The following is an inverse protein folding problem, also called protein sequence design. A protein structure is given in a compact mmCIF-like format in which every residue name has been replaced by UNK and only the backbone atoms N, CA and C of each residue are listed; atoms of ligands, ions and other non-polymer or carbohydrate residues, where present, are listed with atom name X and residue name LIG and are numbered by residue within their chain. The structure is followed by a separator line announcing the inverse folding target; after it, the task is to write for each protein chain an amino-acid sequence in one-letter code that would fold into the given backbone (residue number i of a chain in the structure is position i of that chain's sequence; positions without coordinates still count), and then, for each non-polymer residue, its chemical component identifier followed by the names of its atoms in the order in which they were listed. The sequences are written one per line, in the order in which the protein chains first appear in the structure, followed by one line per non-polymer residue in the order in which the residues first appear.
data_IF_597258316970
#
_entry.id   IF_597258316970
#
_cell.length_a   1.000
_cell.length_b   1.000
_cell.length_c   1.000
_cell.angle_alpha   90.00
_cell.angle_beta   90.00
_cell.angle_gamma   90.00
#
_symmetry.space_group_name_H-M   'P 1'
#
loop_
_entity.id
_entity.type
_entity.pdbx_description
1 polymer ?
#
# COMPACT_ATOMS: atom_id res chain seq x y z
N UNK A 1 -21.25 -9.51 -3.99
CA UNK A 1 -20.12 -9.84 -4.32
C UNK A 1 -19.45 -8.30 -2.88
N UNK A 2 -18.52 -7.96 -2.67
CA UNK A 2 -18.37 -6.70 -1.52
C UNK A 2 -18.00 -5.70 -2.40
N UNK A 3 -18.67 -4.23 -1.67
CA UNK A 3 -18.70 -3.26 -2.56
C UNK A 3 -17.67 -2.11 -2.48
N UNK A 4 -16.65 -2.69 -1.51
CA UNK A 4 -15.44 -2.15 -2.05
C UNK A 4 -14.92 -3.32 -2.88
N UNK A 5 -14.86 -4.71 -3.48
CA UNK A 5 -14.38 -4.91 -5.03
C UNK A 5 -15.18 -4.28 -5.85
N UNK A 6 -16.42 -3.64 -6.03
CA UNK A 6 -17.19 -2.82 -6.63
C UNK A 6 -16.26 -1.56 -7.14
N UNK A 7 -16.09 -0.61 -6.39
CA UNK A 7 -15.25 0.31 -6.06
C UNK A 7 -13.70 0.31 -6.49
N UNK A 8 -12.63 -0.80 -6.74
CA UNK A 8 -11.92 -1.24 -7.11
C UNK A 8 -11.46 -1.95 -8.69
N UNK A 9 -13.03 -1.88 -9.48
CA UNK A 9 -12.98 -2.36 -10.62
C UNK A 9 -13.28 -0.57 -11.20
N UNK A 10 -13.99 0.39 -10.81
CA UNK A 10 -13.80 2.30 -11.12
C UNK A 10 -12.40 2.28 -11.29
N UNK A 11 -12.40 3.76 -12.24
CA UNK A 11 -10.90 4.46 -12.61
C UNK A 11 -11.03 5.71 -11.45
N UNK A 12 -12.21 5.74 -11.35
CA UNK A 12 -12.04 7.16 -10.53
C UNK A 12 -13.66 6.91 -9.17
N UNK A 13 -12.91 7.16 -7.85
CA UNK A 13 -14.73 7.69 -6.83
C UNK A 13 -14.41 8.41 -6.80
N UNK A 14 -16.38 9.01 -6.18
CA UNK A 14 -16.23 10.27 -5.69
C UNK A 14 -16.70 10.11 -4.41
N UNK A 15 -16.73 11.24 -3.83
CA UNK A 15 -17.15 11.35 -2.35
C UNK A 15 -18.08 10.74 -1.77
N UNK A 16 -18.74 10.71 -2.69
CA UNK A 16 -20.86 9.97 -1.84
C UNK A 16 -20.52 8.64 -2.04
N UNK A 17 -19.93 8.13 -3.10
CA UNK A 17 -19.33 6.67 -3.30
C UNK A 17 -18.47 6.15 -1.96
N UNK A 18 -17.53 6.84 -1.36
CA UNK A 18 -16.43 6.88 -0.53
C UNK A 18 -17.31 6.50 0.78
N UNK A 19 -18.21 7.55 0.81
CA UNK A 19 -19.05 7.68 2.44
C UNK A 19 -20.18 6.83 2.53
N UNK A 20 -20.67 6.24 1.24
CA UNK A 20 -21.88 5.19 0.92
C UNK A 20 -20.87 3.81 1.72
N UNK A 21 -19.76 3.40 0.94
CA UNK A 21 -18.84 2.35 0.71
C UNK A 21 -18.61 2.36 2.56
N UNK A 22 -17.92 3.56 3.29
CA UNK A 22 -17.52 3.21 4.18
C UNK A 22 -19.20 3.14 5.37
N UNK A 23 -19.89 3.61 5.34
CA UNK A 23 -21.44 3.10 5.71
C UNK A 23 -21.68 2.04 6.10
N UNK A 24 -21.62 1.48 4.86
CA UNK A 24 -21.84 0.01 4.15
C UNK A 24 -20.93 -0.69 5.26
N UNK A 25 -19.61 -0.89 5.19
CA UNK A 25 -18.86 -1.31 6.02
C UNK A 25 -19.44 -1.98 7.64
N UNK A 26 -19.57 -0.61 8.23
CA UNK A 26 -20.00 -0.37 9.29
C UNK A 26 -21.89 -1.17 9.76
N UNK A 27 -22.57 -0.75 8.60
CA UNK A 27 -23.71 -1.54 8.55
C UNK A 27 -23.51 -3.01 8.85
N UNK A 28 -22.60 -3.54 8.03
CA UNK A 28 -22.23 -4.78 7.96
C UNK A 28 -21.61 -5.80 9.09
N UNK A 29 -20.52 -4.75 9.86
CA UNK A 29 -19.97 -5.62 11.26
C UNK A 29 -20.90 -5.10 12.75
N UNK A 30 -21.03 -3.81 12.66
CA UNK A 30 -22.07 -3.38 14.01
C UNK A 30 -22.82 -3.81 14.43
N UNK A 31 -24.04 -4.98 13.55
CA UNK A 31 -24.98 -5.73 14.24
C UNK A 31 -24.67 -6.90 14.52
N UNK A 32 -22.98 -7.21 14.13
CA UNK A 32 -22.92 -8.67 14.45
C UNK A 32 -22.13 -8.42 15.64
N UNK A 33 -21.02 -7.13 15.93
CA UNK A 33 -20.46 -7.09 17.22
C UNK A 33 -21.28 -6.77 18.15
N UNK A 34 -22.86 -6.55 17.92
CA UNK A 34 -23.72 -6.07 19.27
C UNK A 34 -24.34 -8.02 19.36
N UNK A 35 -24.57 -8.46 18.36
CA UNK A 35 -24.78 -9.93 18.76
C UNK A 35 -23.96 -10.66 19.71
N UNK A 36 -22.80 -10.42 19.50
CA UNK A 36 -21.77 -11.40 20.43
C UNK A 36 -21.76 -10.60 21.57
N UNK A 37 -21.70 -8.97 21.86
CA UNK A 37 -22.22 -8.84 23.09
C UNK A 37 -23.30 -9.17 24.01
N UNK A 38 -24.14 -8.99 22.85
CA UNK A 38 -25.55 -9.80 23.57
C UNK A 38 -26.04 -11.41 24.11
N UNK A 39 -25.17 -12.14 23.62
CA UNK A 39 -24.83 -13.09 23.75
C UNK A 39 -24.25 -13.62 25.02
N UNK A 40 -23.01 -13.07 25.10
CA UNK A 40 -22.05 -12.73 26.27
C UNK A 40 -22.55 -12.27 27.52
N UNK A 41 -23.94 -11.64 27.38
CA UNK A 41 -24.24 -10.79 28.49
C UNK A 41 -25.53 -11.85 28.70
N UNK A 42 -26.31 -12.98 28.12
CA UNK A 42 -26.91 -13.75 28.51
C UNK A 42 -26.98 -14.70 28.95
N UNK A 43 -25.69 -15.58 28.66
CA UNK A 43 -25.24 -17.07 28.58
C UNK A 43 -25.16 -16.87 29.96
N UNK A 44 -25.88 -17.89 30.67
CA UNK A 44 -25.97 -18.21 31.83
C UNK A 44 -24.30 -19.28 32.49
N UNK A 45 -23.65 -18.72 33.34
CA UNK A 45 -22.12 -19.36 33.44
C UNK A 45 -22.78 -19.77 34.66
N UNK A 46 -21.89 -21.07 34.62
CA UNK A 46 -21.44 -22.36 35.33
C UNK A 46 -20.83 -21.65 36.48
N UNK A 47 -20.73 -21.94 37.66
CA UNK A 47 -20.10 -21.82 39.00
C UNK A 47 -18.55 -22.02 38.89
N UNK A 48 -18.06 -22.75 38.49
CA UNK A 48 -16.70 -22.77 37.73
C UNK A 48 -16.30 -21.80 36.81
N UNK A 49 -16.77 -21.13 35.45
CA UNK A 49 -16.45 -20.40 35.09
C UNK A 49 -15.95 -18.89 35.17
N UNK A 50 -16.87 -18.82 36.72
CA UNK A 50 -16.50 -17.93 37.17
C UNK A 50 -15.11 -17.35 37.45
N UNK A 51 -14.30 -17.98 37.73
CA UNK A 51 -12.78 -18.50 37.86
C UNK A 51 -12.04 -17.84 36.64
N UNK A 52 -12.47 -18.50 35.85
CA UNK A 52 -12.33 -18.46 34.11
C UNK A 52 -12.19 -17.16 33.57
N UNK A 53 -13.53 -16.59 33.69
CA UNK A 53 -13.93 -15.02 33.63
C UNK A 53 -13.31 -14.14 34.21
N UNK A 54 -12.68 -14.17 35.46
CA UNK A 54 -11.93 -12.65 36.06
C UNK A 54 -10.19 -12.84 35.72
N UNK A 55 -10.28 -13.99 34.86
CA UNK A 55 -8.76 -14.42 34.50
C UNK A 55 -9.09 -13.49 32.53
N UNK A 56 -10.37 -13.51 32.29
CA UNK A 56 -10.21 -12.88 30.66
C UNK A 56 -11.26 -11.90 30.89
N UNK A 57 -11.39 -11.06 32.34
CA UNK A 57 -12.57 -10.22 32.66
C UNK A 57 -11.83 -8.56 32.14
N UNK A 58 -10.54 -8.54 32.29
CA UNK A 58 -9.41 -7.46 32.07
C UNK A 58 -9.82 -6.37 30.46
N UNK A 59 -9.89 -7.12 29.66
CA UNK A 59 -9.49 -6.37 28.29
C UNK A 59 -10.21 -7.38 27.51
N UNK A 60 -11.90 -6.71 27.09
CA UNK A 60 -12.50 -7.63 26.31
C UNK A 60 -12.55 -6.47 24.78
N UNK A 61 -12.31 -6.91 23.87
CA UNK A 61 -11.63 -6.36 22.22
C UNK A 61 -13.14 -5.90 22.02
N UNK A 62 -13.57 -7.24 22.16
CA UNK A 62 -15.59 -6.93 21.27
C UNK A 62 -15.88 -5.93 21.80
N UNK A 63 -16.06 -4.91 22.95
CA UNK A 63 -16.87 -4.03 23.59
C UNK A 63 -15.68 -2.74 22.69
N UNK A 64 -14.37 -2.72 22.62
CA UNK A 64 -13.84 -1.64 22.01
C UNK A 64 -13.72 -1.18 20.63
N UNK A 65 -14.00 -2.86 19.85
CA UNK A 65 -14.53 -2.50 18.65
C UNK A 65 -15.73 -2.11 17.87
N UNK A 66 -16.56 -2.57 19.28
CA UNK A 66 -18.04 -1.78 18.91
C UNK A 66 -18.25 -0.36 18.66
N UNK A 67 -17.20 0.43 20.01
CA UNK A 67 -17.54 1.34 20.19
C UNK A 67 -16.61 2.16 18.97
N UNK A 68 -15.90 1.61 18.50
CA UNK A 68 -14.76 2.16 17.47
C UNK A 68 -15.50 2.16 16.01
N UNK A 69 -15.95 1.31 16.19
CA UNK A 69 -16.96 1.06 14.82
C UNK A 69 -18.15 1.93 14.69
N UNK A 70 -18.59 2.12 15.81
CA UNK A 70 -19.74 2.87 15.84
C UNK A 70 -19.63 4.59 15.74
N UNK A 71 -18.47 5.09 16.43
CA UNK A 71 -17.91 6.45 16.22
C UNK A 71 -17.42 6.44 15.20
N UNK A 72 -16.65 5.97 14.24
CA UNK A 72 -16.53 5.95 12.96
C UNK A 72 -17.64 6.16 12.05
N UNK A 73 -18.64 5.29 12.19
CA UNK A 73 -20.49 5.63 11.67
C UNK A 73 -20.95 6.51 11.67
N UNK A 74 -21.09 7.23 13.02
CA UNK A 74 -21.41 8.25 13.46
C UNK A 74 -20.94 9.30 12.50
N UNK A 75 -19.51 9.38 12.71
CA UNK A 75 -18.58 10.48 11.98
C UNK A 75 -18.82 10.37 10.32
N UNK A 76 -18.84 9.22 9.50
CA UNK A 76 -19.44 8.98 8.15
C UNK A 76 -20.73 9.45 8.14
N UNK A 77 -21.70 9.35 8.95
CA UNK A 77 -22.96 9.63 8.73
C UNK A 77 -22.99 11.39 8.82
N UNK A 78 -22.48 11.93 9.81
CA UNK A 78 -22.01 13.85 9.91
C UNK A 78 -21.39 14.32 8.69
N UNK A 79 -20.74 13.37 8.25
CA UNK A 79 -20.07 13.96 6.18
C UNK A 79 -20.76 14.20 5.49
N UNK A 80 -21.64 13.18 5.47
CA UNK A 80 -22.93 12.63 4.34
C UNK A 80 -23.85 14.03 4.61
N UNK A 81 -24.16 14.45 5.56
CA UNK A 81 -25.01 15.57 6.32
C UNK A 81 -24.53 16.14 5.65
N UNK A 82 -22.94 16.69 5.89
CA UNK A 82 -22.53 17.82 5.32
C UNK A 82 -22.09 18.06 4.06
N UNK A 83 -22.25 16.70 3.23
CA UNK A 83 -22.20 16.59 1.94
C UNK A 83 -23.62 17.07 1.23
N UNK A 84 -24.87 16.36 1.87
CA UNK A 84 -26.02 17.07 0.98
C UNK A 84 -26.55 18.35 1.55
N UNK A 85 -25.57 19.04 2.23
CA UNK A 85 -25.93 20.77 2.86
C UNK A 85 -24.90 21.63 1.72
N UNK A 86 -23.47 20.65 1.10
CA UNK A 86 -22.72 21.38 0.35
C UNK A 86 -23.10 21.68 -1.25
N UNK A 87 -24.32 20.45 -1.44
CA UNK A 87 -24.92 20.52 -3.09
C UNK A 87 -25.73 21.87 -2.86
N UNK A 88 -25.69 22.36 -2.25
CA UNK A 88 -26.64 23.73 -2.25
C UNK A 88 -25.86 24.89 -2.54
N UNK A 89 -24.20 25.02 -2.74
CA UNK A 89 -23.74 25.95 -2.46
C UNK A 89 -23.29 26.02 -4.08
N UNK A 90 -22.16 27.39 -3.95
CA UNK A 90 -21.04 27.45 -5.62
C UNK A 90 -20.65 26.71 -5.59
N UNK A 91 -20.06 26.81 -6.80
CA UNK A 91 -19.40 25.60 -7.39
C UNK A 91 -17.85 25.12 -6.95
N UNK A 92 -17.44 26.82 -6.55
CA UNK A 92 -16.13 26.98 -5.44
C UNK A 92 -16.04 26.78 -4.56
N UNK A 93 -17.29 26.95 -3.50
CA UNK A 93 -17.25 26.52 -2.18
C UNK A 93 -17.00 25.03 -1.80
N UNK A 94 -18.24 24.64 -3.08
CA UNK A 94 -18.12 22.94 -2.95
C UNK A 94 -16.99 22.19 -3.31
N UNK A 95 -16.03 22.60 -4.12
CA UNK A 95 -14.88 21.67 -4.27
C UNK A 95 -13.64 21.56 -3.15
N UNK A 96 -13.50 23.20 -2.65
CA UNK A 96 -12.95 23.52 -1.00
C UNK A 96 -13.38 22.54 0.09
N UNK A 97 -15.07 22.33 0.11
CA UNK A 97 -15.66 21.61 1.44
C UNK A 97 -15.57 20.13 0.67
N UNK A 98 -15.28 19.67 -0.63
CA UNK A 98 -15.06 18.23 -0.95
C UNK A 98 -13.65 17.88 -0.49
N UNK A 99 -12.92 18.89 -0.32
CA UNK A 99 -11.40 18.31 -0.16
C UNK A 99 -11.40 18.49 1.80
N UNK A 100 -12.16 18.61 2.20
CA UNK A 100 -11.69 18.82 3.69
C UNK A 100 -12.40 17.83 3.94
N UNK A 101 -13.67 17.67 3.53
CA UNK A 101 -14.21 16.12 3.69
C UNK A 101 -14.01 14.76 3.30
N UNK A 102 -12.95 14.77 2.30
CA UNK A 102 -11.90 14.10 2.22
C UNK A 102 -10.92 13.38 3.23
N UNK A 103 -10.35 14.66 3.30
CA UNK A 103 -8.93 14.97 4.59
C UNK A 103 -9.43 14.14 5.48
N UNK A 104 -10.71 14.47 6.01
CA UNK A 104 -11.24 13.85 7.42
C UNK A 104 -11.68 12.49 6.60
N UNK A 105 -12.54 12.36 6.21
CA UNK A 105 -12.61 10.88 6.16
C UNK A 105 -11.52 9.87 5.97
N UNK A 106 -10.55 10.25 5.27
CA UNK A 106 -8.87 9.00 5.51
C UNK A 106 -8.34 9.03 6.47
N UNK A 107 -8.28 10.23 7.09
CA UNK A 107 -8.00 10.63 8.74
C UNK A 107 -8.85 9.82 9.45
N UNK A 108 -9.82 9.78 9.88
CA UNK A 108 -10.84 8.74 9.95
C UNK A 108 -11.01 7.03 10.24
N UNK A 109 -10.44 6.81 8.72
CA UNK A 109 -10.08 5.88 8.16
C UNK A 109 -8.75 4.95 8.62
N UNK A 110 -7.58 5.50 8.28
CA UNK A 110 -6.68 5.34 9.07
C UNK A 110 -6.42 5.44 10.50
N UNK A 111 -7.33 6.24 11.46
CA UNK A 111 -7.34 5.83 13.06
C UNK A 111 -8.15 4.86 12.96
N UNK A 112 -9.10 4.85 12.33
CA UNK A 112 -9.99 3.00 12.55
C UNK A 112 -9.38 2.06 12.74
N UNK A 113 -8.42 2.15 11.43
CA UNK A 113 -7.49 0.93 10.94
C UNK A 113 -6.42 0.46 12.28
N UNK A 114 -5.78 1.67 12.73
CA UNK A 114 -4.98 1.50 13.49
C UNK A 114 -5.28 1.59 15.03
N UNK A 115 -6.75 2.14 15.40
CA UNK A 115 -7.48 1.16 16.71
C UNK A 115 -7.95 -0.17 16.45
N UNK A 116 -8.51 -0.89 15.12
CA UNK A 116 -8.51 -2.03 14.87
C UNK A 116 -7.25 -3.04 15.26
N UNK A 117 -6.55 -2.26 14.47
CA UNK A 117 -4.78 -3.02 14.57
C UNK A 117 -4.89 -3.31 16.28
N UNK A 118 -4.35 -2.07 16.96
CA UNK A 118 -3.88 -1.68 17.97
C UNK A 118 -5.49 -2.87 19.35
N UNK A 119 -6.66 -3.35 18.68
CA UNK A 119 -7.65 -4.12 19.41
C UNK A 119 -7.06 -5.36 19.10
N UNK A 120 -6.78 -5.76 17.69
CA UNK A 120 -5.79 -6.90 17.18
C UNK A 120 -5.08 -7.42 17.52
N UNK A 121 -5.07 -8.31 19.31
CA UNK A 121 -3.86 -8.71 19.84
C UNK A 121 -3.98 -10.63 19.49
N UNK A 122 -4.61 -10.89 17.98
CA UNK A 122 -4.55 -12.27 17.65
C UNK A 122 -5.66 -12.96 18.26
N UNK A 123 -6.59 -12.02 18.66
CA UNK A 123 -7.92 -12.63 19.57
C UNK A 123 -9.34 -13.29 18.90
N UNK A 124 -9.55 -13.26 17.65
CA UNK A 124 -10.40 -13.99 16.76
C UNK A 124 -10.55 -13.46 15.50
N UNK A 125 -10.95 -14.58 14.64
CA UNK A 125 -11.46 -14.24 12.44
C UNK A 125 -11.93 -13.62 12.22
N UNK A 126 -13.14 -12.82 13.64
CA UNK A 126 -13.36 -11.88 13.13
C UNK A 126 -13.23 -10.41 13.38
N UNK A 127 -12.42 -10.44 14.25
CA UNK A 127 -11.04 -9.03 14.10
C UNK A 127 -10.58 -9.09 12.78
N UNK A 128 -9.77 -10.02 12.23
CA UNK A 128 -9.42 -10.06 10.97
C UNK A 128 -10.02 -9.80 9.78
N UNK A 129 -11.43 -10.33 9.96
CA UNK A 129 -12.52 -9.62 8.90
C UNK A 129 -12.42 -8.46 9.05
N UNK A 130 -12.63 -7.94 10.04
CA UNK A 130 -12.78 -6.47 9.71
C UNK A 130 -11.64 -5.35 9.46
N UNK A 131 -10.52 -5.90 10.13
CA UNK A 131 -9.39 -4.85 9.89
C UNK A 131 -9.45 -5.57 8.42
N UNK A 132 -9.45 -6.03 7.85
CA UNK A 132 -9.17 -6.56 6.30
C UNK A 132 -9.73 -5.59 5.40
N UNK A 133 -10.96 -5.86 5.84
CA UNK A 133 -12.07 -4.72 5.01
C UNK A 133 -11.70 -3.30 5.01
N UNK A 134 -11.65 -2.83 6.58
CA UNK A 134 -11.36 -1.59 6.96
C UNK A 134 -10.06 -1.24 5.77
N UNK A 135 -8.67 -1.71 6.03
CA UNK A 135 -7.50 -2.04 4.78
C UNK A 135 -7.98 -1.48 3.78
N UNK A 136 -8.91 -2.75 3.02
CA UNK A 136 -9.20 -2.46 1.94
C UNK A 136 -9.95 -1.28 1.43
N UNK A 137 -11.40 -0.77 2.16
CA UNK A 137 -11.46 0.36 1.72
C UNK A 137 -10.24 1.51 1.78
N UNK A 138 -9.57 1.83 2.86
CA UNK A 138 -8.60 2.57 3.03
C UNK A 138 -7.60 2.77 1.81
N UNK A 139 -6.88 1.62 1.24
CA UNK A 139 -6.06 1.80 0.64
C UNK A 139 -7.34 1.94 -0.80
N UNK A 140 -8.49 1.35 -1.13
CA UNK A 140 -8.83 1.87 -2.84
C UNK A 140 -9.06 3.08 -2.44
N UNK A 141 -9.79 4.15 -1.37
CA UNK A 141 -10.08 5.37 -1.30
C UNK A 141 -9.01 6.59 -1.58
N UNK A 142 -7.52 5.91 -0.62
CA UNK A 142 -6.21 6.36 -0.96
C UNK A 142 -5.89 6.70 -2.70
N UNK A 143 -6.46 5.45 -2.98
CA UNK A 143 -5.48 5.36 -4.70
C UNK A 143 -6.27 6.11 -5.79
N UNK A 144 -8.25 6.20 -5.25
CA UNK A 144 -9.15 6.33 -6.42
C UNK A 144 -9.75 7.59 -5.94
N UNK A 145 -9.81 8.25 -4.80
CA UNK A 145 -10.63 9.42 -4.49
C UNK A 145 -9.17 10.44 -6.02
N UNK A 146 -10.05 10.85 -6.53
CA UNK A 146 -9.53 12.22 -7.36
C UNK A 146 -9.30 13.57 -6.24
N UNK A 147 -8.05 13.27 -5.35
CA UNK A 147 -7.38 14.64 -5.13
C UNK A 147 -7.30 15.69 -6.43
N UNK A 148 -8.59 16.37 -6.86
CA UNK A 148 -8.50 17.31 -7.63
C UNK A 148 -7.32 17.80 -7.81
N UNK A 149 -7.00 17.75 -9.23
CA UNK A 149 -5.51 18.86 -9.47
C UNK A 149 -5.31 20.34 -8.14
N UNK A 150 -4.90 20.44 -7.45
CA UNK A 150 -4.38 21.12 -6.76
C UNK A 150 -3.51 22.31 -7.08
N UNK A 151 -3.88 23.10 -8.26
CA UNK A 151 -2.68 24.08 -8.98
C UNK A 151 -1.58 24.48 -8.29
N UNK A 152 -0.24 24.08 -8.55
CA UNK A 152 0.48 24.68 -8.09
C UNK A 152 0.70 26.05 -9.59
N UNK A 153 -0.16 27.11 -9.36
CA UNK A 153 0.02 28.32 -10.05
C UNK A 153 1.53 28.99 -10.09
N UNK A 154 2.61 27.99 -10.94
CA UNK A 154 3.43 29.04 -11.78
C UNK A 154 3.29 30.53 -12.74
N UNK A 155 4.00 31.14 -11.64
CA UNK A 155 3.51 32.42 -12.23
C UNK A 155 4.19 32.86 -13.40
N UNK A 156 3.40 33.20 -14.18
CA UNK A 156 3.59 33.85 -15.77
C UNK A 156 4.77 34.53 -16.15
N UNK A 157 5.56 34.06 -17.05
CA UNK A 157 6.65 35.05 -17.92
C UNK A 157 6.56 33.98 -19.49
N UNK A 158 5.64 34.60 -20.36
CA UNK A 158 6.24 35.19 -21.59
C UNK A 158 6.77 34.64 -22.76
N UNK A 159 5.72 34.04 -23.26
CA UNK A 159 5.90 34.43 -25.02
C UNK A 159 6.28 32.74 -25.51
N UNK A 160 5.42 32.51 -26.57
CA UNK A 160 5.03 32.05 -27.85
C UNK A 160 6.66 30.79 -28.45
N UNK A 161 6.22 29.96 -29.05
CA UNK A 161 5.69 29.78 -29.94
C UNK A 161 5.09 28.27 -30.14
N UNK A 162 4.05 27.75 -30.86
CA UNK A 162 3.38 26.16 -31.00
C UNK A 162 4.43 25.13 -31.78
N UNK A 163 4.53 23.71 -31.48
CA UNK A 163 4.16 22.83 -32.40
C UNK A 163 4.27 21.56 -31.51
N UNK A 164 2.92 20.75 -31.40
CA UNK A 164 2.29 19.62 -31.50
C UNK A 164 3.65 18.35 -31.52
N UNK A 165 3.65 17.50 -29.87
CA UNK A 165 3.26 16.21 -30.32
C UNK A 165 3.09 15.68 -28.29
N UNK A 166 2.38 14.12 -28.54
CA UNK A 166 1.52 13.82 -27.52
C UNK A 166 2.61 12.93 -27.05
N UNK A 167 3.15 12.92 -25.65
CA UNK A 167 3.84 12.11 -24.74
C UNK A 167 4.58 12.43 -23.54
N UNK A 168 4.54 12.46 -22.52
CA UNK A 168 5.02 12.68 -21.64
C UNK A 168 4.44 13.28 -20.22
N UNK A 169 4.84 11.68 -19.59
CA UNK A 169 4.94 11.12 -18.35
C UNK A 169 5.93 11.86 -17.79
N UNK A 170 6.20 12.65 -16.71
CA UNK A 170 7.71 12.90 -15.71
C UNK A 170 8.92 12.53 -16.08
N UNK A 171 9.21 12.63 -16.70
CA UNK A 171 10.92 12.11 -16.43
C UNK A 171 11.47 12.72 -14.96
N UNK A 172 11.94 11.81 -14.53
CA UNK A 172 12.45 12.22 -13.38
C UNK A 172 13.98 12.93 -13.82
N UNK A 173 14.15 13.89 -13.72
CA UNK A 173 15.19 14.69 -13.78
C UNK A 173 16.72 13.85 -13.44
N UNK A 174 17.11 12.94 -14.39
CA UNK A 174 18.50 12.30 -13.72
C UNK A 174 19.47 13.64 -14.25
N UNK A 175 20.23 13.42 -12.62
CA UNK A 175 21.48 13.42 -13.23
C UNK A 175 22.66 13.22 -13.82
N UNK A 176 23.25 13.82 -14.61
CA UNK A 176 23.31 12.85 -16.03
C UNK A 176 24.61 11.95 -16.20
N UNK A 177 24.96 11.39 -15.21
CA UNK A 177 26.41 10.30 -14.45
C UNK A 177 24.80 9.07 -13.76
N UNK A 178 23.70 8.72 -13.66
CA UNK A 178 23.57 7.90 -12.78
C UNK A 178 22.63 7.51 -14.15
N UNK A 179 22.04 5.76 -13.73
CA UNK A 179 21.40 4.87 -14.63
C UNK A 179 21.03 4.01 -13.71
N UNK A 180 19.38 3.29 -14.01
CA UNK A 180 18.72 2.57 -13.21
C UNK A 180 19.08 1.13 -13.91
N UNK A 181 19.24 0.08 -13.04
CA UNK A 181 19.45 -1.01 -13.76
C UNK A 181 18.77 -1.98 -12.35
N UNK A 182 18.41 -3.11 -13.23
CA UNK A 182 17.51 -4.17 -12.46
C UNK A 182 18.03 -5.46 -12.41
N UNK A 183 17.89 -6.17 -10.75
CA UNK A 183 18.66 -7.36 -10.52
C UNK A 183 18.10 -8.22 -10.14
N UNK A 184 17.70 -9.40 -11.15
CA UNK A 184 17.29 -10.07 -10.73
C UNK A 184 17.50 -11.25 -9.00
N UNK A 185 16.63 -11.08 -7.97
CA UNK A 185 16.57 -11.96 -6.74
C UNK A 185 16.09 -12.98 -6.71
N UNK A 186 16.27 -13.55 -5.95
CA UNK A 186 15.69 -15.31 -5.69
C UNK A 186 15.28 -16.01 -4.40
N UNK A 187 14.53 -15.95 -3.67
CA UNK A 187 14.43 -16.36 -2.60
C UNK A 187 13.22 -17.20 -2.26
N UNK A 188 13.74 -18.52 -1.66
CA UNK A 188 12.14 -19.53 -1.56
C UNK A 188 10.97 -18.93 -0.85
N UNK A 189 11.33 -18.07 0.18
CA UNK A 189 9.74 -17.38 1.11
C UNK A 189 9.55 -16.50 0.05
N UNK A 190 10.20 -15.83 -1.06
CA UNK A 190 9.54 -14.32 -1.35
C UNK A 190 8.36 -14.61 -1.29
N UNK A 191 7.16 -15.08 -1.77
CA UNK A 191 5.98 -15.35 -1.61
C UNK A 191 5.36 -15.01 -0.26
N UNK A 192 6.29 -14.65 0.32
CA UNK A 192 5.88 -14.54 2.39
C UNK A 192 6.08 -13.09 2.02
N UNK A 193 6.66 -12.37 1.40
CA UNK A 193 6.56 -10.80 1.10
C UNK A 193 5.31 -10.31 1.59
N UNK A 194 4.46 -10.75 0.39
CA UNK A 194 3.11 -10.43 0.37
C UNK A 194 1.78 -10.98 1.46
N UNK A 195 2.95 -11.70 2.44
CA UNK A 195 2.03 -12.32 3.63
C UNK A 195 1.68 -11.39 4.87
N UNK A 196 1.27 -10.98 5.54
CA UNK A 196 1.14 -10.32 6.68
C UNK A 196 1.51 -10.82 7.87
N UNK A 197 1.86 -11.79 7.77
CA UNK A 197 2.17 -12.99 9.00
C UNK A 197 3.58 -13.47 8.91
N UNK A 198 4.28 -13.26 8.00
CA UNK A 198 5.56 -13.20 7.73
C UNK A 198 6.75 -13.07 8.36
N UNK A 199 7.04 -13.74 8.85
CA UNK A 199 9.39 -13.57 9.38
C UNK A 199 10.17 -13.03 7.82
N UNK A 200 10.16 -11.68 8.00
CA UNK A 200 10.85 -11.12 6.97
C UNK A 200 12.03 -10.83 7.42
N UNK A 201 12.43 -11.62 8.28
CA UNK A 201 14.18 -11.18 8.59
C UNK A 201 14.81 -11.80 7.36
N UNK A 202 14.68 -12.20 6.50
CA UNK A 202 15.44 -12.74 5.69
C UNK A 202 15.33 -12.02 4.73
N UNK A 203 14.58 -11.06 4.53
CA UNK A 203 14.70 -10.10 3.60
C UNK A 203 15.84 -8.66 3.68
N UNK A 204 16.46 -8.60 4.62
CA UNK A 204 17.40 -7.46 4.69
C UNK A 204 18.90 -8.38 4.43
N UNK A 205 18.63 -9.77 4.92
CA UNK A 205 20.02 -10.28 4.10
C UNK A 205 20.07 -10.50 2.34
N UNK A 206 19.07 -10.70 1.83
CA UNK A 206 18.28 -10.80 0.45
C UNK A 206 18.96 -9.19 -0.13
N UNK A 207 18.64 -8.47 0.11
CA UNK A 207 19.00 -6.86 -0.23
C UNK A 207 20.38 -6.49 0.12
N UNK A 208 21.07 -7.32 1.63
CA UNK A 208 22.68 -6.83 1.64
C UNK A 208 23.05 -7.72 0.44
N UNK A 209 22.99 -8.93 -0.16
CA UNK A 209 23.34 -9.50 -0.91
C UNK A 209 23.78 -9.45 -2.37
N UNK A 210 22.56 -8.15 -2.84
CA UNK A 210 22.66 -7.31 -3.54
C UNK A 210 23.66 -6.12 -4.18
N UNK A 211 24.85 -6.12 -3.05
CA UNK A 211 25.91 -5.19 -2.83
C UNK A 211 26.90 -6.01 -3.81
N UNK A 212 26.70 -7.60 -3.30
CA UNK A 212 27.80 -8.23 -3.86
C UNK A 212 27.28 -9.30 -5.66
N UNK A 213 26.19 -8.37 -6.18
CA UNK A 213 25.59 -8.58 -6.91
C UNK A 213 26.67 -9.60 -7.90
N UNK A 214 28.15 -9.46 -8.20
CA UNK A 214 29.03 -10.05 -9.16
C UNK A 214 29.42 -10.99 -8.44
N UNK A 215 29.60 -11.16 -6.98
CA UNK A 215 30.22 -12.08 -6.51
C UNK A 215 29.05 -13.71 -6.37
N UNK A 216 27.82 -13.21 -6.03
CA UNK A 216 26.68 -14.14 -5.66
C UNK A 216 25.92 -14.38 -7.37
N UNK A 217 26.83 -13.80 -8.32
CA UNK A 217 26.18 -14.41 -9.67
C UNK A 217 24.81 -14.00 -10.13
N UNK A 218 24.23 -12.39 -9.40
CA UNK A 218 22.94 -12.41 -9.77
C UNK A 218 23.19 -11.48 -11.34
N UNK A 219 21.74 -11.95 -11.81
CA UNK A 219 21.78 -11.38 -13.22
C UNK A 219 21.29 -9.68 -13.18
N UNK A 220 22.04 -9.25 -13.19
CA UNK A 220 21.61 -7.95 -13.70
C UNK A 220 21.07 -7.13 -15.26
N UNK A 221 20.27 -6.49 -15.18
CA UNK A 221 19.57 -5.98 -16.38
C UNK A 221 19.55 -4.79 -16.65
N UNK A 222 19.81 -4.17 -17.89
CA UNK A 222 19.96 -2.84 -18.16
C UNK A 222 18.45 -2.45 -18.49
N UNK A 223 17.58 -3.30 -18.61
CA UNK A 223 16.12 -2.83 -18.90
C UNK A 223 15.00 -3.59 -18.01
N UNK A 224 14.19 -2.94 -17.74
CA UNK A 224 13.33 -3.60 -16.63
C UNK A 224 12.48 -5.06 -17.35
N UNK A 225 12.21 -4.10 -18.83
CA UNK A 225 11.40 -5.38 -19.79
C UNK A 225 12.09 -6.82 -19.42
N UNK A 226 13.19 -7.14 -19.68
CA UNK A 226 14.09 -8.24 -19.50
C UNK A 226 14.34 -8.54 -17.90
N UNK A 227 14.23 -8.20 -17.19
CA UNK A 227 13.94 -8.40 -15.62
C UNK A 227 12.81 -9.02 -15.66
N UNK A 228 12.00 -8.58 -15.87
CA UNK A 228 10.08 -9.05 -15.73
C UNK A 228 10.25 -10.63 -16.65
N UNK A 229 10.50 -10.32 -17.61
CA UNK A 229 10.65 -12.08 -18.15
C UNK A 229 11.46 -12.91 -18.31
N UNK A 230 12.31 -12.74 -17.10
CA UNK A 230 13.02 -13.64 -16.54
C UNK A 230 12.97 -14.33 -15.25
N UNK A 231 11.81 -13.62 -14.46
CA UNK A 231 11.33 -13.79 -13.16
C UNK A 231 10.38 -15.52 -13.49
N UNK A 232 10.90 -16.57 -12.79
CA UNK A 232 10.06 -17.85 -13.11
C UNK A 232 9.55 -18.17 -12.02
N UNK A 233 8.29 -17.66 -11.27
CA UNK A 233 7.30 -17.71 -10.57
C UNK A 233 7.85 -16.37 -9.44
N UNK A 234 6.67 -17.17 -8.30
CA UNK A 234 6.57 -16.35 -7.21
C UNK A 234 7.39 -16.56 -5.96
N UNK A 235 8.46 -17.41 -6.14
CA UNK A 235 10.25 -17.11 -5.74
C UNK A 235 11.04 -16.39 -5.84
N UNK A 236 10.54 -15.28 -7.69
CA UNK A 236 11.68 -14.35 -8.03
C UNK A 236 10.81 -12.83 -7.87
N UNK A 237 11.90 -11.76 -7.63
CA UNK A 237 11.14 -10.59 -7.80
C UNK A 237 12.91 -10.04 -8.49
N UNK A 238 12.62 -8.52 -8.48
CA UNK A 238 13.86 -7.66 -9.39
C UNK A 238 13.96 -6.46 -8.43
N UNK A 239 15.40 -6.35 -7.81
CA UNK A 239 15.65 -4.77 -6.94
C UNK A 239 15.96 -3.58 -8.10
N UNK A 240 15.47 -2.59 -8.08
CA UNK A 240 15.98 -1.73 -8.99
C UNK A 240 17.03 -0.89 -8.08
N UNK A 241 17.96 -0.94 -8.77
CA UNK A 241 19.24 0.19 -8.60
C UNK A 241 19.70 0.92 -9.18
N UNK A 242 19.81 2.45 -8.54
CA UNK A 242 20.25 3.62 -9.25
C UNK A 242 21.79 3.52 -9.37
N UNK A 243 22.81 3.03 -10.15
CA UNK A 243 23.78 2.60 -10.16
C UNK A 243 24.86 4.48 -11.32
N UNK A 244 26.15 4.73 -10.71
CA UNK A 244 26.35 5.43 -11.08
C UNK A 244 27.50 5.27 -12.54
N UNK A 245 27.56 5.58 -13.44
CA UNK A 245 28.78 4.79 -15.02
C UNK A 245 29.47 3.99 -14.26
N UNK A 246 30.04 4.77 -13.51
CA UNK A 246 31.77 4.19 -12.36
C UNK A 246 31.31 2.84 -12.09
N UNK A 247 30.01 2.38 -11.24
CA UNK A 247 30.01 1.16 -10.75
C UNK A 247 29.56 -0.09 -12.04
N UNK A 248 29.22 0.20 -13.21
CA UNK A 248 29.24 -0.55 -14.55
C UNK A 248 30.43 -1.00 -14.82
N UNK A 249 31.06 -2.28 -14.59
CA UNK A 249 32.22 -2.92 -14.85
C UNK A 249 31.81 -3.71 -15.70
N UNK A 250 31.12 -4.05 -16.80
CA UNK A 250 30.90 -4.70 -17.88
C UNK A 250 31.92 -4.74 -19.20
N UNK A 251 32.49 -3.60 -18.99
CA UNK A 251 33.42 -3.65 -19.79
C UNK A 251 34.49 -4.25 -19.75
N UNK A 252 34.78 -4.35 -18.16
CA UNK A 252 36.38 -4.96 -17.82
C UNK A 252 36.22 -6.14 -17.52
N UNK A 253 35.04 -6.33 -17.65
CA UNK A 253 34.54 -8.55 -17.51
C UNK A 253 34.26 -9.13 -18.74
N UNK A 254 34.41 -10.19 -18.75
CA UNK A 254 33.96 -11.32 -20.04
C UNK A 254 32.54 -10.66 -19.71
N UNK A 255 32.03 -10.61 -21.28
CA UNK A 255 30.41 -10.71 -21.47
C UNK A 255 29.92 -11.75 -20.94
N UNK A 256 28.64 -11.69 -20.42
CA UNK A 256 27.67 -12.61 -19.43
C UNK A 256 26.75 -11.90 -20.75
N UNK A 257 25.57 -13.45 -21.25
CA UNK A 257 24.18 -13.41 -21.51
C UNK A 257 23.38 -14.00 -20.46
N UNK A 258 22.32 -13.71 -20.76
CA UNK A 258 20.82 -14.64 -20.27
C UNK A 258 20.63 -15.86 -20.98
N UNK A 259 21.15 -16.93 -20.27
CA UNK A 259 20.96 -18.06 -21.30
C UNK A 259 19.45 -18.47 -21.75
N UNK A 260 18.10 -17.90 -21.17
CA UNK A 260 17.06 -17.87 -21.30
C UNK A 260 16.52 -16.81 -22.42
N UNK A 261 16.94 -16.02 -22.46
CA UNK A 261 16.35 -14.23 -22.89
C UNK A 261 17.65 -14.15 -24.09
N UNK A 262 18.85 -14.67 -23.94
CA UNK A 262 19.50 -13.72 -25.10
C UNK A 262 20.43 -12.66 -24.64
N UNK A 263 19.30 -12.17 -23.61
CA UNK A 263 20.21 -10.42 -23.69
C UNK A 263 21.67 -10.44 -22.90
N UNK A 264 22.29 -9.44 -22.67
CA UNK A 264 23.29 -8.85 -22.34
C UNK A 264 23.07 -8.57 -20.59
N UNK A 265 24.17 -9.35 -19.89
CA UNK A 265 24.04 -8.80 -18.54
C UNK A 265 24.85 -7.99 -18.11
N UNK A 266 24.82 -6.84 -17.35
CA UNK A 266 25.48 -6.15 -16.33
C UNK A 266 26.50 -6.66 -15.44
N UNK A 267 27.90 -6.04 -15.38
CA UNK A 267 28.46 -6.48 -13.95
C UNK A 267 28.70 -5.66 -13.63
N UNK A 268 28.34 -5.10 -12.60
CA UNK A 268 28.40 -3.98 -11.38
C UNK A 268 29.09 -4.35 -9.88
N UNK A 269 29.93 -3.34 -9.76
CA UNK A 269 30.38 -3.59 -8.61
C UNK A 269 30.59 -2.31 -7.76
N UNK A 270 30.65 -2.17 -6.52
CA UNK A 270 30.56 -1.13 -5.29
C UNK A 270 29.53 -0.57 -5.18
N UNK A 271 28.05 -1.01 -4.84
CA UNK A 271 27.12 -0.76 -5.09
C UNK A 271 26.90 -0.30 -3.36
N UNK A 272 26.01 0.40 -3.17
CA UNK A 272 25.29 0.76 -1.94
C UNK A 272 23.88 0.08 -1.59
N UNK A 273 23.73 0.19 -0.58
CA UNK A 273 22.35 0.07 0.05
C UNK A 273 21.11 1.00 -0.30
N UNK A 274 21.58 2.37 0.40
CA UNK A 274 20.81 3.81 -0.48
C UNK A 274 20.85 4.18 -1.69
N UNK A 275 21.52 3.11 -2.74
CA UNK A 275 20.96 3.18 -4.18
C UNK A 275 20.22 2.00 -4.64
N UNK A 276 19.45 1.14 -3.54
CA UNK A 276 18.21 0.39 -3.69
C UNK A 276 16.99 1.28 -3.66
N UNK A 277 16.07 1.17 -4.52
CA UNK A 277 14.97 2.18 -4.90
C UNK A 277 13.59 1.22 -4.51
N UNK A 278 13.82 0.62 -5.06
CA UNK A 278 12.39 -0.54 -5.37
C UNK A 278 12.89 -2.07 -5.30
N UNK A 279 12.00 -3.02 -4.87
CA UNK A 279 12.32 -4.22 -4.79
C UNK A 279 10.47 -4.65 -5.61
N UNK A 280 10.55 -4.84 -6.53
CA UNK A 280 8.96 -5.81 -7.26
C UNK A 280 9.27 -7.29 -7.56
N UNK A 281 7.77 -7.71 -6.72
CA UNK A 281 7.35 -8.70 -6.77
C UNK A 281 6.17 -9.01 -7.32
N UNK A 282 6.23 -9.83 -8.03
CA UNK A 282 4.15 -10.17 -8.42
C UNK A 282 3.36 -9.31 -8.55
N UNK A 283 3.99 -8.14 -9.64
CA UNK A 283 3.35 -6.73 -9.76
C UNK A 283 3.11 -5.79 -9.10
N UNK A 284 3.56 -6.10 -7.65
CA UNK A 284 3.66 -5.17 -6.31
C UNK A 284 5.30 -4.60 -6.19
N UNK A 285 5.02 -2.99 -6.39
CA UNK A 285 6.23 -2.50 -6.17
C UNK A 285 6.32 -2.23 -4.63
N UNK A 286 7.64 -2.31 -4.45
CA UNK A 286 8.01 -2.18 -2.90
C UNK A 286 8.96 -1.12 -3.08
N UNK A 287 8.67 0.11 -2.65
CA UNK A 287 9.73 1.72 -2.66
C UNK A 287 10.51 1.05 -1.15
N UNK A 288 11.85 1.40 -1.19
CA UNK A 288 12.78 1.47 -0.48
C UNK A 288 13.40 2.73 0.14
N UNK A 289 12.67 3.46 1.29
CA UNK A 289 13.17 5.13 1.93
C UNK A 289 13.50 4.48 3.38
N UNK A 290 14.53 4.92 3.66
CA UNK A 290 14.89 5.16 4.98
C UNK A 290 15.59 3.88 5.62
N UNK A 291 15.20 2.76 5.11
CA UNK A 291 16.14 1.48 5.44
C UNK A 291 14.81 0.42 6.09
N UNK A 292 13.41 1.43 5.14
CA UNK A 292 12.17 0.37 5.25
C UNK A 292 11.58 0.36 4.26
N UNK A 293 10.79 -1.20 3.93
CA UNK A 293 10.06 -1.32 2.53
C UNK A 293 8.39 -0.77 2.64
N UNK A 294 8.19 -0.08 1.68
CA UNK A 294 7.39 0.76 1.63
C UNK A 294 6.66 0.31 0.40
N UNK A 295 5.14 -0.66 0.63
CA UNK A 295 4.57 -1.29 -0.47
C UNK A 295 3.71 -0.13 -1.22
N UNK A 296 3.83 0.19 -2.64
CA UNK A 296 3.24 1.26 -3.46
C UNK A 296 1.96 0.36 -4.12
#
# INVERSE_FOLDING_TARGET
MSYIHELQEQDTITLAEALNASQQLVEKYLPMLHRVMQIRATTPVSEDEQTFRSAQSSKSAVPQLYEMLERFGQAVSNLQAVLIRADQLAAEEEQRLDAQIYEKLLNMLDAAVQHCNNIYAEHSTTFAMILKELVLLNDTLHLKLKVGNWGVVEADSGDSVVTNNPENTPELVVNSDEKLVFVRVFYRKMATLNSGKGHLHWLKPLLDSVKHAEKHGFAVYEHEADAIKSLKGDAYGYVTLKIKSTQDISAQRPSKVDPVLGCRLLTIADVDIDDMVKLTHQSVTYRICDGVLHKV
#
